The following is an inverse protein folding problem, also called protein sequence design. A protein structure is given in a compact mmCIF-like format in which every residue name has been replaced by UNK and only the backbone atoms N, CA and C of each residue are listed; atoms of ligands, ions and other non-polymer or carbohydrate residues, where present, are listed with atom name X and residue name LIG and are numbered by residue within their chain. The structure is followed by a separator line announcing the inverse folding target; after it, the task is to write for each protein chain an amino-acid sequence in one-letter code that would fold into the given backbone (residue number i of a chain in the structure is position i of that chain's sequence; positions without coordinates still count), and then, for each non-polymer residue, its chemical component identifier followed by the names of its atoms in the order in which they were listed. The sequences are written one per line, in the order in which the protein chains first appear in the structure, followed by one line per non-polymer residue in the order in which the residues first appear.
data_IF_857313026614
#
_entry.id   IF_857313026614
#
_cell.length_a   1.000
_cell.length_b   1.000
_cell.length_c   1.000
_cell.angle_alpha   90.00
_cell.angle_beta   90.00
_cell.angle_gamma   90.00
#
_symmetry.space_group_name_H-M   'P 1'
#
loop_
_entity.id
_entity.type
_entity.pdbx_description
1 polymer ?
2 polymer ?
3 water ?
#
# COMPACT_ATOMS: atom_id res chain seq x y z
N UNK A 1 -17.26 5.42 10.52
CA UNK A 1 -15.97 6.04 10.07
C UNK A 1 -15.79 5.93 8.56
N UNK A 2 -15.58 7.07 7.90
CA UNK A 2 -15.37 7.11 6.46
C UNK A 2 -14.02 6.47 6.14
N UNK A 3 -14.04 5.40 5.35
CA UNK A 3 -12.82 4.68 4.99
C UNK A 3 -12.14 5.21 3.74
N UNK A 4 -10.81 5.13 3.74
CA UNK A 4 -10.00 5.58 2.62
C UNK A 4 -9.01 4.49 2.23
N UNK A 5 -8.41 4.67 1.06
CA UNK A 5 -7.40 3.76 0.54
C UNK A 5 -6.44 4.58 -0.31
N UNK A 6 -5.20 4.12 -0.41
CA UNK A 6 -4.21 4.83 -1.22
C UNK A 6 -3.80 3.98 -2.42
N UNK A 7 -3.59 4.64 -3.55
CA UNK A 7 -3.21 3.98 -4.78
C UNK A 7 -1.76 3.52 -4.75
N UNK A 8 -1.56 2.23 -5.02
CA UNK A 8 -0.23 1.63 -5.07
C UNK A 8 0.39 1.88 -6.44
N UNK A 9 -0.44 1.75 -7.48
CA UNK A 9 0.00 1.95 -8.86
C UNK A 9 -1.04 2.78 -9.61
N UNK A 10 -0.67 3.25 -10.80
CA UNK A 10 -1.58 4.00 -11.65
C UNK A 10 -2.59 3.00 -12.19
N UNK A 11 -3.79 3.47 -12.48
CA UNK A 11 -4.83 2.61 -13.03
C UNK A 11 -5.60 3.38 -14.09
N UNK A 12 -5.35 3.03 -15.34
CA UNK A 12 -6.02 3.66 -16.47
C UNK A 12 -7.20 2.76 -16.82
N UNK A 13 -8.44 3.28 -16.69
CA UNK A 13 -9.68 2.56 -16.98
C UNK A 13 -9.73 1.96 -18.38
N UNK A 14 -10.23 0.73 -18.48
CA UNK A 14 -10.35 0.03 -19.76
C UNK A 14 -11.80 0.09 -20.24
N UNK A 15 -12.72 0.09 -19.28
CA UNK A 15 -14.15 0.15 -19.57
C UNK A 15 -14.78 1.34 -18.86
N UNK A 16 -15.98 1.71 -19.29
CA UNK A 16 -16.69 2.83 -18.69
C UNK A 16 -17.12 2.48 -17.27
N UNK A 17 -17.29 3.51 -16.44
CA UNK A 17 -17.68 3.29 -15.05
C UNK A 17 -16.52 2.99 -14.12
N UNK A 18 -15.31 3.03 -14.66
CA UNK A 18 -14.10 2.76 -13.88
C UNK A 18 -13.39 4.06 -13.49
N UNK A 19 -12.96 4.11 -12.23
CA UNK A 19 -12.27 5.26 -11.66
C UNK A 19 -10.78 5.29 -12.00
N UNK A 20 -10.33 6.41 -12.56
CA UNK A 20 -8.94 6.59 -12.93
C UNK A 20 -8.18 7.21 -11.76
N UNK A 21 -6.98 6.70 -11.49
CA UNK A 21 -6.14 7.24 -10.42
C UNK A 21 -4.65 6.99 -10.61
N UNK A 22 -3.85 7.88 -10.02
CA UNK A 22 -2.40 7.80 -10.06
C UNK A 22 -1.93 7.19 -8.74
N UNK A 23 -0.72 6.62 -8.72
CA UNK A 23 -0.24 6.04 -7.48
C UNK A 23 -0.03 7.16 -6.46
N UNK A 24 -0.35 6.88 -5.21
CA UNK A 24 -0.20 7.89 -4.19
C UNK A 24 -1.50 8.64 -3.94
N UNK A 25 -2.45 8.53 -4.86
CA UNK A 25 -3.75 9.19 -4.71
C UNK A 25 -4.53 8.53 -3.59
N UNK A 26 -5.25 9.34 -2.83
CA UNK A 26 -6.07 8.81 -1.74
C UNK A 26 -7.51 8.78 -2.22
N UNK A 27 -8.08 7.57 -2.24
CA UNK A 27 -9.45 7.34 -2.69
C UNK A 27 -10.39 7.10 -1.51
N UNK A 28 -11.61 7.62 -1.61
CA UNK A 28 -12.62 7.44 -0.58
C UNK A 28 -13.46 6.24 -0.96
N UNK A 29 -13.64 5.31 -0.03
CA UNK A 29 -14.43 4.11 -0.29
C UNK A 29 -15.94 4.32 -0.16
N UNK A 30 -16.67 3.91 -1.19
CA UNK A 30 -18.13 4.00 -1.21
C UNK A 30 -18.65 2.59 -0.96
N UNK A 31 -18.16 1.63 -1.74
CA UNK A 31 -18.55 0.23 -1.60
C UNK A 31 -17.34 -0.70 -1.67
N UNK A 32 -17.26 -1.61 -0.71
CA UNK A 32 -16.16 -2.56 -0.62
C UNK A 32 -16.68 -4.00 -0.57
N UNK A 33 -17.97 -4.17 -0.84
CA UNK A 33 -18.61 -5.49 -0.81
C UNK A 33 -17.96 -6.57 -1.68
N UNK A 34 -17.76 -6.28 -2.96
CA UNK A 34 -17.12 -7.24 -3.86
C UNK A 34 -15.62 -7.23 -3.58
N UNK A 35 -15.04 -8.40 -3.27
CA UNK A 35 -13.61 -8.55 -2.97
C UNK A 35 -12.65 -8.13 -4.08
N UNK A 36 -13.15 -8.02 -5.31
CA UNK A 36 -12.30 -7.65 -6.44
C UNK A 36 -12.49 -6.22 -6.91
N UNK A 37 -13.74 -5.84 -7.17
CA UNK A 37 -14.04 -4.49 -7.64
C UNK A 37 -14.71 -3.63 -6.57
N UNK A 38 -13.96 -2.64 -6.09
CA UNK A 38 -14.45 -1.72 -5.07
C UNK A 38 -14.85 -0.43 -5.74
N UNK A 39 -15.78 0.29 -5.11
CA UNK A 39 -16.25 1.56 -5.64
C UNK A 39 -15.80 2.71 -4.74
N UNK A 40 -15.37 3.81 -5.36
CA UNK A 40 -14.93 4.96 -4.59
C UNK A 40 -15.05 6.29 -5.31
N UNK A 41 -14.71 7.36 -4.59
CA UNK A 41 -14.77 8.72 -5.12
C UNK A 41 -13.40 9.39 -5.04
N UNK A 42 -13.05 10.13 -6.08
CA UNK A 42 -11.78 10.85 -6.14
C UNK A 42 -12.10 12.24 -6.69
N UNK A 43 -12.44 13.14 -5.76
CA UNK A 43 -12.81 14.52 -6.06
C UNK A 43 -14.16 14.50 -6.77
N UNK A 44 -14.17 14.78 -8.07
CA UNK A 44 -15.40 14.81 -8.86
C UNK A 44 -15.84 13.42 -9.31
N UNK A 45 -14.88 12.65 -9.80
CA UNK A 45 -15.12 11.30 -10.30
C UNK A 45 -15.63 10.28 -9.29
N UNK A 46 -16.23 9.22 -9.81
CA UNK A 46 -16.76 8.12 -9.01
C UNK A 46 -16.73 6.88 -9.90
N UNK A 47 -16.32 5.74 -9.35
CA UNK A 47 -16.27 4.53 -10.15
C UNK A 47 -15.63 3.36 -9.46
N UNK A 48 -15.62 2.21 -10.13
CA UNK A 48 -15.02 1.00 -9.59
C UNK A 48 -13.56 0.84 -10.01
N UNK A 49 -12.80 0.09 -9.22
CA UNK A 49 -11.38 -0.13 -9.48
C UNK A 49 -10.93 -1.47 -8.88
N UNK A 50 -9.76 -1.98 -9.32
CA UNK A 50 -9.19 -3.24 -8.84
C UNK A 50 -8.65 -3.07 -7.42
N UNK A 51 -9.18 -3.86 -6.49
CA UNK A 51 -8.78 -3.80 -5.09
C UNK A 51 -7.29 -4.10 -4.86
N UNK A 52 -6.69 -4.85 -5.79
CA UNK A 52 -5.28 -5.21 -5.69
C UNK A 52 -4.36 -4.06 -6.13
N UNK A 53 -4.96 -2.90 -6.38
CA UNK A 53 -4.21 -1.71 -6.78
C UNK A 53 -4.17 -0.71 -5.63
N UNK A 54 -4.82 -1.05 -4.52
CA UNK A 54 -4.85 -0.17 -3.36
C UNK A 54 -4.65 -0.92 -2.06
N UNK A 55 -4.43 -0.15 -1.00
CA UNK A 55 -4.26 -0.68 0.35
C UNK A 55 -4.77 0.43 1.27
N UNK A 56 -5.15 0.09 2.52
CA UNK A 56 -5.66 1.06 3.48
C UNK A 56 -4.81 2.31 3.73
N UNK A 57 -5.49 3.42 4.03
CA UNK A 57 -4.83 4.69 4.30
C UNK A 57 -5.42 5.26 5.59
N UNK A 58 -6.74 5.39 5.62
CA UNK A 58 -7.45 5.90 6.79
C UNK A 58 -8.84 5.25 6.89
N UNK B 1 0.96 -18.10 9.09
CA UNK B 1 1.66 -18.07 7.77
C UNK B 1 2.73 -16.98 7.75
N UNK B 2 3.57 -17.02 6.72
CA UNK B 2 4.63 -16.03 6.56
C UNK B 2 3.99 -14.74 6.03
N UNK B 3 4.21 -13.64 6.75
CA UNK B 3 3.65 -12.35 6.36
C UNK B 3 4.66 -11.52 5.57
N UNK B 4 4.16 -10.76 4.61
CA UNK B 4 4.99 -9.90 3.78
C UNK B 4 4.38 -8.51 3.71
N UNK B 5 5.21 -7.52 3.47
CA UNK B 5 4.76 -6.14 3.35
C UNK B 5 5.48 -5.51 2.16
N UNK B 6 4.75 -4.71 1.39
CA UNK B 6 5.34 -4.04 0.23
C UNK B 6 5.64 -2.58 0.55
N UNK B 7 6.68 -2.06 -0.10
CA UNK B 7 7.12 -0.69 0.11
C UNK B 7 6.36 0.35 -0.69
N UNK B 8 5.84 1.34 0.03
CA UNK B 8 5.10 2.45 -0.56
C UNK B 8 6.08 3.53 -1.00
N UNK B 9 7.12 3.74 -0.19
CA UNK B 9 8.14 4.75 -0.47
C UNK B 9 9.54 4.21 -0.18
N UNK B 10 10.55 4.94 -0.64
CA UNK B 10 11.95 4.58 -0.41
C UNK B 10 12.29 4.94 1.03
N UNK B 11 13.00 4.06 1.72
CA UNK B 11 13.40 4.31 3.10
C UNK B 11 14.92 4.28 3.28
N UNK B 12 15.50 5.46 3.52
CA UNK B 12 16.94 5.61 3.75
C UNK B 12 17.16 5.86 5.25
N UNK B 13 17.69 4.86 5.97
CA UNK B 13 17.96 4.93 7.41
C UNK B 13 18.91 6.04 7.85
N UNK B 14 18.64 6.57 9.04
CA UNK B 14 19.46 7.63 9.62
C UNK B 14 20.21 7.06 10.82
N UNK B 15 19.75 5.90 11.30
CA UNK B 15 20.36 5.21 12.43
C UNK B 15 20.66 3.77 12.06
N UNK B 16 21.50 3.11 12.86
CA UNK B 16 21.87 1.72 12.63
C UNK B 16 20.79 0.78 13.14
N UNK B 17 20.75 -0.41 12.56
CA UNK B 17 19.75 -1.40 12.95
C UNK B 17 18.45 -1.24 12.18
N UNK B 18 18.45 -0.33 11.21
CA UNK B 18 17.27 -0.06 10.40
C UNK B 18 17.40 -0.68 9.01
N UNK B 19 16.27 -1.15 8.47
CA UNK B 19 16.23 -1.78 7.16
C UNK B 19 15.97 -0.82 6.00
N UNK B 20 16.95 -0.69 5.11
CA UNK B 20 16.82 0.18 3.95
C UNK B 20 16.12 -0.57 2.82
N UNK B 21 15.26 0.13 2.09
CA UNK B 21 14.54 -0.46 0.96
C UNK B 21 14.03 0.58 -0.01
N UNK B 22 13.58 0.12 -1.18
CA UNK B 22 13.04 1.00 -2.20
C UNK B 22 11.55 0.73 -2.37
N UNK B 23 10.84 1.69 -2.97
CA UNK B 23 9.41 1.54 -3.21
C UNK B 23 9.20 0.34 -4.12
N UNK B 24 8.28 -0.53 -3.73
CA UNK B 24 8.01 -1.70 -4.54
C UNK B 24 8.57 -2.97 -3.94
N UNK B 25 9.60 -2.83 -3.11
CA UNK B 25 10.23 -3.98 -2.47
C UNK B 25 9.29 -4.70 -1.52
N UNK B 26 9.42 -6.01 -1.45
CA UNK B 26 8.60 -6.83 -0.57
C UNK B 26 9.48 -7.27 0.59
N UNK B 27 9.08 -6.90 1.80
CA UNK B 27 9.83 -7.24 3.00
C UNK B 27 9.15 -8.37 3.77
N UNK B 28 9.94 -9.31 4.26
CA UNK B 28 9.40 -10.40 5.05
C UNK B 28 9.20 -9.80 6.42
N UNK B 29 8.09 -10.13 7.08
CA UNK B 29 7.82 -9.56 8.39
C UNK B 29 8.21 -10.50 9.52
N UNK B 30 9.19 -10.07 10.31
CA UNK B 30 9.68 -10.85 11.44
C UNK B 30 8.89 -10.51 12.71
N UNK B 31 8.84 -9.21 13.04
CA UNK B 31 8.13 -8.73 14.23
C UNK B 31 7.22 -7.55 13.91
N UNK B 32 6.37 -7.23 14.88
CA UNK B 32 5.42 -6.12 14.80
C UNK B 32 5.33 -5.47 16.18
N UNK B 33 6.12 -6.01 17.11
CA UNK B 33 6.19 -5.57 18.51
C UNK B 33 5.89 -4.09 18.71
N UNK B 34 6.72 -3.23 18.13
CA UNK B 34 6.54 -1.78 18.23
C UNK B 34 5.54 -1.37 17.14
N UNK B 35 4.43 -0.72 17.53
CA UNK B 35 3.38 -0.26 16.61
C UNK B 35 3.83 0.72 15.51
N UNK B 36 5.07 1.21 15.63
CA UNK B 36 5.62 2.16 14.66
C UNK B 36 6.83 1.60 13.92
N UNK B 37 7.57 0.71 14.57
CA UNK B 37 8.75 0.12 13.97
C UNK B 37 8.63 -1.39 13.93
N UNK B 38 8.59 -1.93 12.72
CA UNK B 38 8.48 -3.36 12.53
C UNK B 38 9.83 -3.92 12.11
N UNK B 39 10.06 -5.19 12.39
CA UNK B 39 11.32 -5.82 12.01
C UNK B 39 11.11 -6.76 10.82
N UNK B 40 11.92 -6.59 9.79
CA UNK B 40 11.81 -7.42 8.61
C UNK B 40 13.12 -7.73 7.92
N UNK B 41 13.05 -8.60 6.91
CA UNK B 41 14.22 -9.02 6.15
C UNK B 41 14.03 -8.81 4.64
N UNK B 42 15.07 -8.27 4.00
CA UNK B 42 15.06 -8.02 2.56
C UNK B 42 16.38 -8.60 2.01
N UNK B 43 16.32 -9.89 1.69
CA UNK B 43 17.45 -10.69 1.20
C UNK B 43 18.45 -10.94 2.34
N UNK B 44 19.67 -10.42 2.22
CA UNK B 44 20.70 -10.62 3.25
C UNK B 44 20.55 -9.69 4.45
N UNK B 45 19.88 -8.56 4.24
CA UNK B 45 19.68 -7.55 5.27
C UNK B 45 18.52 -7.76 6.24
N UNK B 46 18.75 -7.40 7.50
CA UNK B 46 17.75 -7.49 8.56
C UNK B 46 17.76 -6.19 9.35
N UNK B 47 16.59 -5.78 9.83
CA UNK B 47 16.49 -4.56 10.61
C UNK B 47 15.06 -4.10 10.80
N UNK B 48 14.91 -2.92 11.39
CA UNK B 48 13.59 -2.34 11.63
C UNK B 48 13.28 -1.20 10.66
N UNK B 49 11.98 -0.97 10.46
CA UNK B 49 11.52 0.07 9.55
C UNK B 49 10.19 0.68 10.02
N UNK B 50 9.90 1.91 9.58
CA UNK B 50 8.66 2.62 9.94
C UNK B 50 7.42 1.95 9.32
N UNK B 51 6.49 1.54 10.18
CA UNK B 51 5.27 0.86 9.75
C UNK B 51 4.37 1.65 8.79
N UNK B 52 4.60 2.95 8.69
CA UNK B 52 3.81 3.81 7.81
C UNK B 52 4.36 3.89 6.39
N UNK B 53 5.45 3.17 6.15
CA UNK B 53 6.09 3.13 4.83
C UNK B 53 5.73 1.86 4.05
N UNK B 54 4.97 0.97 4.69
CA UNK B 54 4.58 -0.28 4.04
C UNK B 54 3.09 -0.60 4.15
N UNK B 55 2.66 -1.51 3.28
CA UNK B 55 1.28 -1.99 3.22
C UNK B 55 1.35 -3.51 3.09
N UNK B 56 0.30 -4.23 3.53
CA UNK B 56 0.24 -5.69 3.47
C UNK B 56 0.34 -6.22 2.03
N UNK B 57 1.43 -6.93 1.74
CA UNK B 57 1.63 -7.49 0.40
C UNK B 57 1.01 -8.88 0.28
N UNK B 58 1.31 -9.74 1.25
CA UNK B 58 0.80 -11.11 1.25
C UNK B 58 -0.73 -11.16 1.36
N UNK C 1 3.25 -3.72 -10.96
CA UNK C 1 1.81 -3.43 -11.16
C UNK C 1 1.08 -4.71 -11.53
N UNK C 2 0.32 -5.29 -10.58
CA UNK C 2 -0.43 -6.53 -10.81
C UNK C 2 -1.47 -6.38 -11.93
N UNK C 3 -1.80 -7.49 -12.61
CA UNK C 3 -2.78 -7.50 -13.69
C UNK C 3 -4.20 -7.29 -13.17
N UNK C 4 -4.99 -6.51 -13.91
CA UNK C 4 -6.37 -6.23 -13.54
C UNK C 4 -7.21 -7.49 -13.80
N UNK C 5 -7.99 -7.94 -12.80
CA UNK C 5 -8.67 -9.20 -12.99
C UNK C 5 -9.87 -9.12 -13.92
N UNK C 6 -10.67 -10.20 -13.99
CA UNK C 6 -11.87 -10.31 -14.84
C UNK C 6 -12.92 -9.24 -14.52
N UNK C 7 -13.35 -8.53 -15.56
CA UNK C 7 -14.36 -7.47 -15.42
C UNK C 7 -15.80 -7.97 -15.49
N UNK D 1 6.57 11.35 0.69
CA UNK D 1 6.92 10.35 1.72
C UNK D 1 6.58 10.90 3.10
N UNK D 2 5.83 10.14 3.91
CA UNK D 2 5.43 10.55 5.26
C UNK D 2 6.63 10.70 6.19
N UNK D 3 6.46 11.39 7.32
CA UNK D 3 7.52 11.60 8.31
C UNK D 3 7.86 10.31 9.04
N UNK D 4 9.13 10.14 9.35
CA UNK D 4 9.59 8.97 10.08
C UNK D 4 9.50 9.33 11.56
N UNK D 5 8.79 8.52 12.36
CA UNK D 5 8.61 8.81 13.78
C UNK D 5 9.87 8.83 14.63
N UNK D 6 9.80 8.36 15.89
CA UNK D 6 10.93 8.32 16.82
C UNK D 6 12.10 7.40 16.43
#
# INVERSE_FOLDING_TARGET
ETKFVQALFDFNPQESGELAFKRGDVITLINKDDPNWWEGQLNNRRGIFPSNYVCPYNSN
ETKFVQALFDFNPQESGELAFKRGDVITLINKDDPNWWEGQLNNRRGIFPSNYVCPYNSN
PPPVXPRRR
PPPVXPRRR
#
